data_IF_875187472552
#
_entry.id   IF_875187472552
#
_cell.length_a   1.000
_cell.length_b   1.000
_cell.length_c   1.000
_cell.angle_alpha   90.00
_cell.angle_beta   90.00
_cell.angle_gamma   90.00
#
_symmetry.space_group_name_H-M   'P 1'
#
loop_
_entity.id
_entity.type
_entity.pdbx_description
1 polymer ?
#
# COMPACT_ATOMS: atom_id res chain seq x y z
N UNK A 1 -6.40 7.75 4.05
CA UNK A 1 -5.30 8.01 3.61
C UNK A 1 -4.63 8.77 1.74
N UNK A 2 -5.84 8.21 1.41
CA UNK A 2 -5.36 8.90 0.01
C UNK A 2 -6.04 10.61 -0.07
N UNK A 3 -6.63 10.81 0.53
CA UNK A 3 -6.76 12.34 0.83
C UNK A 3 -5.60 12.81 1.38
N UNK A 4 -5.25 12.48 2.31
CA UNK A 4 -3.53 13.23 2.84
C UNK A 4 -2.60 12.76 2.09
N UNK A 5 -2.29 11.68 0.96
CA UNK A 5 -1.00 11.68 0.41
C UNK A 5 -1.19 12.38 -0.78
N UNK A 6 -2.34 12.90 -1.36
CA UNK A 6 -2.50 14.03 -2.46
C UNK A 6 -2.39 15.69 -2.18
N UNK A 7 -2.81 15.74 -0.54
CA UNK A 7 -2.17 16.86 0.00
C UNK A 7 -0.18 17.37 0.27
N UNK A 8 0.30 16.12 0.49
CA UNK A 8 1.49 16.22 0.69
C UNK A 8 2.32 16.47 -0.46
N UNK A 9 3.39 17.56 -0.07
CA UNK A 9 4.76 18.36 -1.17
C UNK A 9 5.04 16.83 -2.25
N UNK A 10 5.26 17.23 -3.48
CA UNK A 10 5.66 16.39 -4.63
C UNK A 10 7.11 15.24 -4.25
N UNK A 11 7.55 15.75 -3.61
CA UNK A 11 9.30 15.82 -3.19
C UNK A 11 9.11 14.33 -1.54
N UNK A 12 7.81 15.23 -0.66
CA UNK A 12 7.87 14.32 0.50
C UNK A 12 6.74 12.88 0.01
N UNK A 13 6.05 13.29 -0.98
CA UNK A 13 5.53 11.94 -1.92
C UNK A 13 6.06 11.12 -2.43
N UNK A 14 7.17 11.68 -3.19
CA UNK A 14 8.17 10.67 -4.19
C UNK A 14 9.05 10.16 -3.18
N UNK A 15 9.40 10.51 -1.58
CA UNK A 15 10.11 9.77 -0.47
C UNK A 15 10.02 9.04 0.06
N UNK A 16 8.33 9.22 0.24
CA UNK A 16 7.49 8.06 0.75
C UNK A 16 6.71 7.09 -0.07
N UNK A 17 7.27 6.62 -1.88
CA UNK A 17 6.49 6.19 -2.83
C UNK A 17 7.22 4.74 -2.43
N UNK A 18 8.46 4.80 -2.52
CA UNK A 18 9.23 2.98 -1.57
C UNK A 18 8.28 2.33 -0.81
N UNK A 19 8.30 3.07 0.19
CA UNK A 19 7.29 2.55 1.92
C UNK A 19 6.64 2.24 1.11
N UNK A 20 5.56 3.04 0.61
CA UNK A 20 3.62 2.71 0.08
C UNK A 20 4.01 1.38 -0.90
N UNK A 21 5.45 1.52 -1.16
CA UNK A 21 5.03 0.13 -2.31
C UNK A 21 5.69 -1.29 -1.48
N UNK A 22 6.32 -1.16 -0.70
CA UNK A 22 6.69 -2.22 0.12
C UNK A 22 5.80 -2.56 1.17
N UNK A 23 4.50 -1.60 1.44
CA UNK A 23 3.45 -1.83 2.32
C UNK A 23 2.27 -2.47 1.29
N UNK A 24 2.23 -2.36 0.01
CA UNK A 24 1.40 -2.60 -1.32
C UNK A 24 1.83 -4.73 -1.44
N UNK A 25 3.19 -4.08 -1.01
CA UNK A 25 3.78 -6.20 -1.51
C UNK A 25 3.62 -6.47 -0.74
N UNK A 26 4.14 -6.05 0.47
CA UNK A 26 3.99 -7.23 1.93
C UNK A 26 2.36 -7.39 1.99
N UNK A 27 1.56 -6.99 2.05
CA UNK A 27 -0.18 -7.37 1.51
C UNK A 27 -0.58 -7.89 0.62
N UNK A 28 0.20 -8.23 -0.77
CA UNK A 28 -0.38 -8.66 -1.89
C UNK A 28 0.69 -9.92 -1.51
N UNK A 29 1.72 -10.27 -1.08
CA UNK A 29 2.37 -11.65 -0.65
C UNK A 29 1.25 -12.40 0.71
N UNK A 30 0.49 -11.77 1.61
CA UNK A 30 -0.49 -12.09 2.46
C UNK A 30 -1.43 -13.08 1.65
N UNK A 31 -2.28 -12.46 0.57
CA UNK A 31 -2.87 -13.03 -0.28
C UNK A 31 -2.45 -13.99 -1.45
N UNK A 32 -1.76 -15.11 -1.30
CA UNK A 32 -0.79 -15.91 -1.96
C UNK A 32 -0.80 -16.19 -3.48
N UNK A 33 -0.49 -14.41 -3.98
CA UNK A 33 -0.50 -14.77 -5.55
C UNK A 33 0.14 -15.65 -5.63
N UNK A 34 -0.31 -15.80 -7.38
CA UNK A 34 0.03 -16.75 -8.35
C UNK A 34 1.08 -16.04 -9.42
N UNK A 35 0.62 -14.81 -9.45
CA UNK A 35 1.46 -13.75 -10.47
C UNK A 35 2.54 -12.65 -9.48
N UNK A 36 3.37 -11.78 -10.08
CA UNK A 36 4.45 -11.28 -9.64
C UNK A 36 3.68 -9.70 -9.21
N UNK A 37 4.13 -9.56 -8.08
CA UNK A 37 3.66 -7.52 -8.24
C UNK A 37 4.08 -6.93 -9.21
N UNK A 38 3.13 -6.43 -10.14
CA UNK A 38 3.19 -5.75 -11.23
C UNK A 38 4.18 -4.30 -10.21
N UNK A 39 5.09 -3.38 -10.57
CA UNK A 39 5.58 -2.59 -10.89
C UNK A 39 5.10 -1.28 -11.35
N UNK A 40 4.06 -0.86 -11.14
CA UNK A 40 3.47 0.31 -11.74
C UNK A 40 3.52 1.59 -11.18
N UNK A 41 4.18 2.58 -11.99
CA UNK A 41 4.84 4.02 -11.57
C UNK A 41 3.91 4.51 -10.62
N UNK A 42 4.75 6.08 -9.88
CA UNK A 42 4.16 6.31 -9.16
C UNK A 42 2.74 6.68 -8.82
N UNK A 43 1.99 6.65 -10.06
CA UNK A 43 0.66 7.35 -10.53
C UNK A 43 -0.36 5.99 -9.52
N UNK A 44 0.46 5.16 -9.79
CA UNK A 44 -0.54 3.79 -9.21
C UNK A 44 -0.38 2.98 -7.93
N UNK A 45 0.51 3.91 -7.58
CA UNK A 45 1.30 3.43 -5.86
C UNK A 45 0.07 3.30 -4.80
N UNK A 46 -0.66 4.09 -5.17
CA UNK A 46 -1.66 4.35 -3.60
C UNK A 46 -3.09 3.67 -4.61
N UNK A 47 -3.38 2.94 -5.71
CA UNK A 47 -4.47 2.04 -6.10
C UNK A 47 -3.89 0.78 -6.16
N UNK A 48 -2.87 0.11 -6.03
CA UNK A 48 -1.88 -0.94 -5.93
C UNK A 48 -2.07 -1.25 -4.54
N UNK A 49 -2.13 0.04 -3.28
CA UNK A 49 -2.19 -0.44 -2.26
C UNK A 49 -3.57 -0.90 -1.70
N UNK A 50 -4.33 0.30 -2.07
CA UNK A 50 -6.17 -0.48 -1.88
C UNK A 50 -6.40 -1.91 -2.74
N UNK A 51 -5.64 -1.94 -3.70
CA UNK A 51 -6.12 -3.52 -4.10
C UNK A 51 -5.54 -4.60 -3.51
N UNK A 52 -4.50 -4.11 -2.72
CA UNK A 52 -3.31 -5.51 -2.27
C UNK A 52 -4.37 -5.88 -0.86
N UNK A 53 -4.36 -4.52 -0.32
CA UNK A 53 -4.98 -4.54 1.01
C UNK A 53 -6.93 -5.33 1.15
N UNK A 54 -7.36 -4.81 -0.23
CA UNK A 54 -8.42 -5.59 -0.30
C UNK A 54 -8.36 -6.95 -0.47
N UNK A 55 -7.24 -7.74 -1.67
CA UNK A 55 -6.92 -8.46 -1.97
C UNK A 55 -6.71 -9.61 -0.34
N UNK A 56 -5.77 -9.13 0.45
CA UNK A 56 -5.20 -9.90 1.74
C UNK A 56 -6.57 -9.99 2.70
N UNK A 57 -7.35 -8.63 3.06
CA UNK A 57 -8.66 -8.53 3.53
C UNK A 57 -9.72 -10.32 2.94
N UNK A 58 -9.50 -10.13 1.69
CA UNK A 58 -10.87 -10.93 1.03
C UNK A 58 -9.95 -11.89 1.40
N UNK A 59 -8.88 -12.31 1.21
CA UNK A 59 -8.17 -13.85 1.86
C UNK A 59 -8.20 -14.47 3.17
N UNK A 60 -8.89 -13.68 4.08
CA UNK A 60 -8.92 -13.73 5.70
C UNK A 60 -7.62 -13.20 6.41
N UNK A 61 -7.15 -12.27 5.56
CA UNK A 61 -6.08 -11.64 6.51
C UNK A 61 -6.16 -9.97 6.80
N UNK A 62 -7.58 -9.84 6.85
CA UNK A 62 -8.06 -8.50 7.33
C UNK A 62 -7.42 -8.24 8.73
N UNK A 63 -7.41 -8.61 9.68
CA UNK A 63 -6.11 -7.72 10.67
C UNK A 63 -5.03 -7.35 10.85
N UNK A 64 -4.16 -8.37 9.74
CA UNK A 64 -2.90 -8.23 9.03
C UNK A 64 -2.59 -6.82 8.30
N UNK A 65 -3.72 -7.23 7.54
CA UNK A 65 -4.31 -6.04 6.77
C UNK A 65 -4.53 -4.59 7.19
N UNK A 66 -5.01 -3.92 8.45
CA UNK A 66 -5.44 -3.13 9.31
C UNK A 66 -4.13 -2.69 9.48
N UNK A 67 -3.59 -3.70 10.41
CA UNK A 67 -2.24 -3.36 11.12
C UNK A 67 -1.09 -2.84 10.18
N UNK A 68 -0.86 -3.36 8.71
CA UNK A 68 0.02 -2.94 7.94
C UNK A 68 -0.22 -0.99 7.52
N UNK A 69 -1.99 -1.14 7.47
CA UNK A 69 -2.00 0.20 6.95
C UNK A 69 -1.64 1.14 7.93
N UNK A 70 -2.30 0.70 9.27
CA UNK A 70 -2.03 1.80 10.36
C UNK A 70 -0.25 2.42 10.63
N UNK A 71 0.22 0.99 10.62
CA UNK A 71 1.75 1.48 10.57
C UNK A 71 2.05 2.49 9.53
N UNK A 72 1.74 2.32 7.86
CA UNK A 72 1.73 3.02 7.00
C UNK A 72 1.39 4.64 7.40
N UNK A 73 0.41 5.03 8.07
CA UNK A 73 -0.62 5.89 8.29
C UNK A 73 0.19 6.46 9.12
N UNK A 74 0.94 5.87 9.99
CA UNK A 74 1.96 6.61 11.08
C UNK A 74 3.16 7.47 10.51
N UNK A 75 3.66 6.75 9.22
CA UNK A 75 4.69 6.92 8.01
C UNK A 75 4.60 8.51 7.81
N UNK A 76 3.39 8.34 6.63
CA UNK A 76 2.61 9.35 6.16
C UNK A 76 2.05 10.57 6.74
N UNK A 77 1.95 10.36 8.26
CA UNK A 77 1.49 10.96 9.06
C UNK A 77 2.11 12.54 9.98
#
# INVERSE_FOLDING_TARGET
>A
MVRRWQQLPLDRASALCPRVRASARALFDLSGPTDDFAELGPVATMDQLKVAAYDASASGHGDAAAQELLRLRHVIG
#
